data_IF_068879465839
#
_entry.id   IF_068879465839
#
_cell.length_a   1.000
_cell.length_b   1.000
_cell.length_c   1.000
_cell.angle_alpha   90.00
_cell.angle_beta   90.00
_cell.angle_gamma   90.00
#
_symmetry.space_group_name_H-M   'P 1'
#
loop_
_entity.id
_entity.type
_entity.pdbx_description
1 polymer ?
#
# COMPACT_ATOMS: atom_id res chain seq x y z
N UNK A 1 7.71 -2.69 5.40
CA UNK A 1 7.64 -2.31 6.82
C UNK A 1 8.78 -1.33 7.17
N UNK A 2 8.73 -0.52 9.09
CA UNK A 2 9.35 0.58 9.15
C UNK A 2 11.15 -0.09 9.42
N UNK A 3 11.63 0.28 9.24
CA UNK A 3 13.09 0.39 8.97
C UNK A 3 13.29 -0.25 10.52
N UNK A 4 14.00 -0.71 10.65
CA UNK A 4 14.71 -1.36 12.61
C UNK A 4 15.79 -0.13 12.45
N UNK A 5 15.51 0.76 13.27
CA UNK A 5 17.11 1.77 13.55
C UNK A 5 16.60 3.29 13.27
N UNK A 6 15.01 3.71 12.63
CA UNK A 6 14.38 4.74 12.46
C UNK A 6 13.92 5.59 13.51
N UNK A 7 14.17 4.62 14.64
CA UNK A 7 13.32 4.98 16.06
C UNK A 7 14.13 6.35 16.96
N UNK A 8 15.33 6.58 16.57
CA UNK A 8 16.30 7.41 17.44
C UNK A 8 17.26 8.52 16.65
N UNK A 9 17.04 9.58 17.02
CA UNK A 9 17.25 10.95 15.94
C UNK A 9 18.59 10.77 15.55
N UNK A 10 18.35 11.51 13.84
CA UNK A 10 19.19 12.25 13.24
C UNK A 10 20.06 11.14 12.60
N UNK A 11 19.06 11.05 11.11
CA UNK A 11 19.53 10.68 9.79
C UNK A 11 18.83 10.93 8.77
N UNK A 12 19.21 11.73 7.83
CA UNK A 12 18.73 11.76 5.94
C UNK A 12 18.23 10.48 5.55
N UNK A 13 18.88 9.56 6.40
CA UNK A 13 18.36 8.02 5.72
C UNK A 13 16.88 7.32 6.17
N UNK A 14 16.54 8.11 7.04
CA UNK A 14 15.08 7.48 7.35
C UNK A 14 13.97 8.52 7.00
N UNK A 15 14.03 9.84 5.91
CA UNK A 15 12.75 10.43 5.34
C UNK A 15 12.09 9.77 3.89
N UNK A 16 10.82 10.20 3.71
CA UNK A 16 10.21 9.48 2.89
C UNK A 16 9.81 7.91 2.91
N UNK A 17 10.42 7.48 1.44
CA UNK A 17 10.63 5.83 1.62
C UNK A 17 11.60 5.24 2.21
N UNK A 18 12.45 6.09 2.17
CA UNK A 18 14.11 5.46 3.16
C UNK A 18 13.67 4.79 4.44
N UNK A 19 12.63 5.09 4.90
CA UNK A 19 12.26 4.71 6.41
C UNK A 19 11.32 3.34 6.17
N UNK A 20 11.36 3.03 5.34
CA UNK A 20 10.77 1.49 4.96
C UNK A 20 11.81 0.41 4.55
N UNK A 21 11.43 -1.07 4.98
CA UNK A 21 12.56 -1.80 4.11
C UNK A 21 11.50 -3.27 4.60
N UNK A 22 12.20 -4.06 3.47
CA UNK A 22 11.54 -5.85 3.51
C UNK A 22 11.59 -5.95 2.02
N UNK A 23 10.81 -7.51 1.49
CA UNK A 23 10.56 -7.81 0.54
C UNK A 23 9.99 -6.92 -1.05
N UNK A 24 8.58 -6.24 -0.04
CA UNK A 24 7.67 -5.34 -1.01
C UNK A 24 8.76 -4.58 -1.28
N UNK A 25 9.16 -3.58 -0.27
CA UNK A 25 9.98 -2.47 -0.81
C UNK A 25 10.96 -2.78 -1.68
N UNK A 26 11.76 -3.68 -1.58
CA UNK A 26 13.21 -4.07 -2.61
C UNK A 26 12.01 -4.77 -3.99
N UNK A 27 11.16 -5.14 -3.97
CA UNK A 27 10.51 -5.47 -5.13
C UNK A 27 10.00 -4.03 -5.97
N UNK A 28 9.67 -3.05 -4.87
CA UNK A 28 9.30 -1.58 -5.69
C UNK A 28 10.49 -0.84 -6.41
N UNK A 29 11.52 -0.97 -5.62
CA UNK A 29 12.65 -0.57 -5.78
C UNK A 29 13.47 -0.80 -7.60
N UNK A 30 13.41 -2.19 -7.18
CA UNK A 30 13.47 -3.17 -8.32
C UNK A 30 12.73 -2.61 -9.85
N UNK A 31 11.85 -2.10 -9.87
CA UNK A 31 10.38 -1.59 -10.72
C UNK A 31 10.64 -0.37 -11.07
N UNK A 32 11.30 0.48 -9.59
CA UNK A 32 11.28 1.62 -10.23
C UNK A 32 12.84 2.14 -11.42
N UNK A 33 13.92 0.83 -10.68
CA UNK A 33 14.94 0.63 -11.71
C UNK A 33 14.46 0.57 -12.97
N UNK A 34 13.34 -0.39 -13.58
CA UNK A 34 13.65 -0.74 -14.16
C UNK A 34 12.48 0.08 -15.39
N UNK A 35 11.39 0.75 -14.51
CA UNK A 35 10.54 1.79 -15.42
C UNK A 35 11.01 2.96 -15.73
N UNK A 36 10.72 3.62 -16.18
CA UNK A 36 11.32 4.94 -16.92
C UNK A 36 10.12 5.88 -16.14
N UNK A 37 10.41 6.83 -15.38
CA UNK A 37 9.31 7.62 -14.86
C UNK A 37 8.61 7.02 -14.09
N UNK A 38 8.95 6.00 -13.75
CA UNK A 38 8.78 5.42 -11.98
C UNK A 38 8.85 5.78 -10.65
N UNK A 39 8.57 7.28 -10.34
CA UNK A 39 8.20 7.68 -8.83
C UNK A 39 7.22 6.99 -8.15
N UNK A 40 7.11 6.90 -6.92
CA UNK A 40 6.02 6.54 -5.76
C UNK A 40 6.25 7.23 -4.84
N UNK A 41 5.60 6.85 -3.51
CA UNK A 41 5.49 7.29 -2.18
C UNK A 41 4.76 6.06 -1.10
N UNK A 42 5.01 6.07 -0.41
CA UNK A 42 4.75 4.72 0.23
C UNK A 42 3.87 5.77 1.71
N UNK A 43 2.48 4.65 1.49
CA UNK A 43 1.99 5.09 2.60
C UNK A 43 1.48 3.53 3.47
N UNK A 44 1.02 3.59 4.45
CA UNK A 44 0.90 2.56 5.05
C UNK A 44 -0.69 2.49 5.50
N UNK A 45 -1.25 1.40 5.44
CA UNK A 45 -2.64 1.59 6.13
C UNK A 45 -2.36 0.10 6.88
N UNK A 46 -3.20 0.20 7.89
CA UNK A 46 -3.88 -1.46 8.98
C UNK A 46 -4.72 -2.16 8.52
N UNK A 47 -5.54 -1.44 7.09
CA UNK A 47 -6.86 -2.07 6.96
C UNK A 47 -6.24 -2.41 5.32
N UNK A 48 -6.79 -3.71 5.25
CA UNK A 48 -7.16 -4.22 3.86
C UNK A 48 -8.21 -3.80 2.97
N UNK A 49 -9.14 -3.44 3.74
CA UNK A 49 -10.24 -2.89 3.59
C UNK A 49 -11.54 -3.73 3.85
N UNK A 50 -12.82 -3.29 3.83
CA UNK A 50 -14.19 -3.62 4.27
C UNK A 50 -15.36 -2.70 3.64
N UNK A 51 -16.28 -3.53 3.11
CA UNK A 51 -17.36 -2.86 2.65
C UNK A 51 -18.11 -2.45 3.48
N UNK A 52 -18.25 -0.92 3.37
CA UNK A 52 -19.18 -0.19 4.28
C UNK A 52 -20.70 -0.44 4.45
N UNK A 53 -21.82 -0.05 5.39
CA UNK A 53 -23.07 -0.05 4.87
C UNK A 53 -23.79 0.71 3.75
N UNK A 54 -22.78 2.08 3.38
CA UNK A 54 -23.11 2.88 2.51
C UNK A 54 -22.52 2.34 1.12
N UNK A 55 -22.20 0.84 1.35
CA UNK A 55 -21.60 0.41 -0.26
C UNK A 55 -19.77 1.06 -0.46
N UNK A 56 -19.71 1.70 0.37
CA UNK A 56 -18.19 2.31 0.18
C UNK A 56 -17.23 1.08 0.67
N UNK A 57 -15.99 1.21 0.16
CA UNK A 57 -14.73 0.88 0.78
C UNK A 57 -14.15 1.47 1.61
N UNK A 58 -13.43 0.98 2.47
CA UNK A 58 -11.94 1.41 3.19
C UNK A 58 -11.07 1.00 3.02
N UNK A 59 -10.02 1.28 4.23
CA UNK A 59 -8.91 0.86 3.76
C UNK A 59 -8.10 1.09 2.50
N UNK A 60 -6.92 -0.09 2.44
CA UNK A 60 -6.43 -0.31 1.10
C UNK A 60 -7.43 -0.57 -0.09
N UNK A 61 -8.58 -1.08 0.04
CA UNK A 61 -9.23 -1.59 -1.29
C UNK A 61 -10.11 -0.18 -1.34
N UNK A 62 -10.74 0.60 -0.42
CA UNK A 62 -10.73 1.71 -0.73
C UNK A 62 -10.05 3.18 -1.25
N UNK A 63 -8.82 2.83 -0.72
CA UNK A 63 -7.91 4.07 -1.28
C UNK A 63 -7.93 3.43 -3.11
N UNK A 64 -7.34 2.62 -3.04
CA UNK A 64 -7.58 2.30 -4.72
C UNK A 64 -9.28 2.58 -5.76
N UNK A 65 -9.99 2.48 -4.82
CA UNK A 65 -10.99 2.50 -5.23
C UNK A 65 -11.53 4.01 -5.25
N UNK A 66 -11.18 4.83 -4.31
CA UNK A 66 -10.68 6.82 -4.60
C UNK A 66 -10.05 7.01 -5.42
N UNK A 67 -9.39 6.20 -5.90
CA UNK A 67 -8.31 7.11 -6.66
C UNK A 67 -7.15 7.63 -5.75
N UNK A 68 -7.25 7.38 -4.45
CA UNK A 68 -6.42 7.88 -3.21
C UNK A 68 -4.84 7.17 -3.79
N UNK A 69 -4.62 5.73 -3.77
CA UNK A 69 -3.85 4.81 -4.02
C UNK A 69 -3.73 5.04 -5.88
N UNK A 70 -2.57 4.40 -6.46
CA UNK A 70 -2.50 4.19 -7.98
C UNK A 70 -2.37 2.09 -7.81
N UNK A 71 -1.66 2.03 -6.59
CA UNK A 71 -0.87 1.24 -6.25
C UNK A 71 -1.29 -0.09 -4.98
N UNK A 72 -1.20 -1.01 -4.82
CA UNK A 72 -1.21 -1.07 -3.12
C UNK A 72 -0.56 -2.59 -3.59
N UNK A 73 0.29 -2.72 -2.37
CA UNK A 73 1.45 -4.06 -2.39
C UNK A 73 1.13 -4.45 -0.86
N UNK A 74 0.43 -5.91 -0.81
CA UNK A 74 0.88 -5.95 0.22
C UNK A 74 0.30 -8.25 -0.14
N UNK A 75 -0.20 -8.96 0.95
CA UNK A 75 -0.24 -10.04 0.76
C UNK A 75 -2.02 -10.22 0.55
N UNK A 76 -2.56 -9.89 -0.75
CA UNK A 76 -4.09 -9.80 -0.85
C UNK A 76 -4.45 -11.49 -1.68
N UNK A 77 -5.64 -11.51 -0.75
CA UNK A 77 -6.64 -12.49 -1.67
C UNK A 77 -7.29 -12.03 -2.82
N UNK A 78 -6.74 -12.75 -4.38
CA UNK A 78 -8.25 -12.49 -5.20
C UNK A 78 -9.11 -12.84 -4.65
N UNK A 79 -10.36 -12.66 -4.92
CA UNK A 79 -11.51 -13.07 -4.37
C UNK A 79 -12.67 -12.73 -5.56
N UNK A 80 -13.72 -13.68 -5.76
CA UNK A 80 -15.13 -12.72 -6.54
C UNK A 80 -16.23 -12.47 -5.69
N UNK A 81 -16.22 -11.27 -5.22
CA UNK A 81 -17.39 -11.06 -4.44
C UNK A 81 -18.52 -10.83 -5.38
N UNK A 82 -18.82 -11.97 -4.82
CA UNK A 82 -20.18 -12.71 -5.86
C UNK A 82 -21.64 -11.38 -5.23
N UNK A 83 -22.33 -10.62 -6.19
CA UNK A 83 -23.06 -10.33 -5.77
C UNK A 83 -24.08 -11.25 -5.45
N UNK A 84 -24.36 -11.06 -3.94
CA UNK A 84 -25.68 -11.32 -3.34
C UNK A 84 -26.60 -10.67 -3.69
N UNK A 85 -27.21 -10.64 -5.23
CA UNK A 85 -28.18 -10.30 -4.83
C UNK A 85 -29.62 -10.85 -3.32
N UNK A 86 -30.08 -10.38 -3.31
CA UNK A 86 -31.14 -10.48 -2.10
C UNK A 86 -32.07 -11.27 -2.40
N UNK A 87 -32.12 -12.55 -2.73
CA UNK A 87 -32.91 -13.61 -2.95
C UNK A 87 -33.13 -13.89 -1.40
#
# INVERSE_FOLDING_TARGET
>A
MLKRGCESSNRTECQGNERFEGFCIDLLKLLSDRIEDFHYEIILSNKYGAKQPDGSWDGLIGALLSGEADVCVASLTINQVGNKQQD
#
